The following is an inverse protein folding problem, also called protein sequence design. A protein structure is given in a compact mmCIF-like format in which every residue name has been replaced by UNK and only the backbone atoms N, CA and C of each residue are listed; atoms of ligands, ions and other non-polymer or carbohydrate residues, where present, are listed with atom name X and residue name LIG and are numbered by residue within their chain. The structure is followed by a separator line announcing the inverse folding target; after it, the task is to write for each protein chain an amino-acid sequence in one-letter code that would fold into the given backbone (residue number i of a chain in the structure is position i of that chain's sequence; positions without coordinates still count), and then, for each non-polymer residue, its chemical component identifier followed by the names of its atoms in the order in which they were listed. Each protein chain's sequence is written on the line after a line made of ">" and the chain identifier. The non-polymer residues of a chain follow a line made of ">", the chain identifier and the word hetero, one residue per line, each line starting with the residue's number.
data_IF_372020392566
#
_entry.id   IF_372020392566
#
_cell.length_a   1.000
_cell.length_b   1.000
_cell.length_c   1.000
_cell.angle_alpha   90.00
_cell.angle_beta   90.00
_cell.angle_gamma   90.00
#
_symmetry.space_group_name_H-M   'P 1'
#
loop_
_entity.id
_entity.type
_entity.pdbx_description
1 polymer ?
#
# COMPACT_ATOMS: atom_id res chain seq x y z
N UNK A 1 -33.77 33.32 1.30
CA UNK A 1 -32.54 32.36 1.06
C UNK A 1 -32.63 31.90 2.54
N UNK A 2 -32.42 30.26 2.75
CA UNK A 2 -32.49 29.65 3.77
C UNK A 2 -31.00 28.91 3.01
N UNK A 3 -30.19 28.87 3.82
CA UNK A 3 -28.93 27.99 3.83
C UNK A 3 -29.19 26.80 3.79
N UNK A 4 -28.86 25.87 3.09
CA UNK A 4 -28.75 24.52 3.21
C UNK A 4 -27.02 24.42 4.00
N UNK A 5 -27.60 23.46 4.78
CA UNK A 5 -26.52 23.34 5.97
C UNK A 5 -25.63 21.87 5.23
N UNK A 6 -24.65 22.01 4.40
CA UNK A 6 -23.59 20.86 3.80
C UNK A 6 -23.75 19.70 4.97
N UNK A 7 -24.24 18.70 4.60
CA UNK A 7 -24.08 17.65 5.53
C UNK A 7 -22.62 17.13 5.16
N UNK A 8 -22.34 16.50 6.60
CA UNK A 8 -20.53 16.22 6.69
C UNK A 8 -20.42 14.77 5.89
N UNK A 9 -19.97 14.49 4.98
CA UNK A 9 -19.91 13.30 4.11
C UNK A 9 -19.57 12.31 5.46
N UNK A 10 -20.47 11.37 5.24
CA UNK A 10 -20.40 9.74 6.04
C UNK A 10 -19.07 8.88 5.89
N UNK A 11 -18.17 8.75 7.11
CA UNK A 11 -17.50 8.02 6.80
C UNK A 11 -17.73 7.11 5.84
N UNK A 12 -16.58 6.95 4.59
CA UNK A 12 -16.63 5.85 3.42
C UNK A 12 -16.40 4.32 4.45
N UNK A 13 -17.15 3.66 3.66
CA UNK A 13 -16.91 1.99 4.33
C UNK A 13 -15.38 1.16 4.20
N UNK A 14 -14.52 0.71 5.01
CA UNK A 14 -13.55 0.22 4.99
C UNK A 14 -13.38 -0.56 3.53
N UNK A 15 -12.42 -0.40 2.73
CA UNK A 15 -11.77 -0.96 1.19
C UNK A 15 -12.06 -2.60 1.44
N UNK A 16 -12.43 -3.29 0.80
CA UNK A 16 -12.33 -4.93 0.72
C UNK A 16 -10.98 -5.08 0.95
N UNK A 17 -10.71 -6.55 1.18
CA UNK A 17 -9.42 -7.01 0.73
C UNK A 17 -8.73 -7.33 -0.40
N UNK A 18 -10.17 -7.51 -1.27
CA UNK A 18 -9.79 -7.63 -2.75
C UNK A 18 -9.31 -6.18 -3.81
N UNK A 19 -10.00 -5.15 -3.05
CA UNK A 19 -9.78 -3.73 -3.27
C UNK A 19 -8.66 -3.64 -3.12
N UNK A 20 -7.60 -3.80 -1.59
CA UNK A 20 -6.64 -3.08 -1.04
C UNK A 20 -5.46 -4.03 -2.19
N UNK A 21 -5.70 -5.77 -1.99
CA UNK A 21 -4.77 -6.54 -2.58
C UNK A 21 -4.62 -5.85 -4.44
N UNK A 22 -5.71 -5.49 -5.10
CA UNK A 22 -6.17 -4.83 -6.50
C UNK A 22 -5.16 -3.31 -6.57
N UNK A 23 -5.17 -3.09 -5.45
CA UNK A 23 -4.62 -1.77 -5.40
C UNK A 23 -3.25 -1.85 -5.32
N UNK A 24 -2.62 -3.11 -4.64
CA UNK A 24 -0.96 -3.34 -5.02
C UNK A 24 -1.01 -3.92 -6.46
N UNK A 25 -1.50 -4.42 -6.58
CA UNK A 25 -1.40 -4.95 -7.84
C UNK A 25 -1.25 -4.40 -9.13
N UNK A 26 -1.93 -3.18 -9.45
CA UNK A 26 -2.19 -2.15 -10.27
C UNK A 26 -1.16 -1.24 -10.06
N UNK A 27 -1.09 -1.05 -9.05
CA UNK A 27 0.46 0.12 -8.48
C UNK A 27 1.74 -0.43 -8.95
N UNK A 28 2.07 -2.18 -8.85
CA UNK A 28 2.85 -2.82 -9.53
C UNK A 28 3.35 -2.81 -11.01
N UNK A 29 2.49 -2.93 -11.30
CA UNK A 29 1.77 -3.08 -12.76
C UNK A 29 2.16 -1.66 -13.59
N UNK A 30 1.79 -0.83 -12.83
CA UNK A 30 1.58 0.32 -13.90
C UNK A 30 3.40 1.05 -13.41
N UNK A 31 3.81 0.50 -12.54
CA UNK A 31 4.90 1.23 -12.40
C UNK A 31 6.03 0.54 -13.19
N UNK A 32 6.23 -0.52 -13.54
CA UNK A 32 6.96 -1.45 -13.67
C UNK A 32 6.73 -0.84 -15.38
N UNK A 33 5.25 -0.64 -15.60
CA UNK A 33 5.21 -0.43 -17.32
C UNK A 33 5.44 0.93 -17.87
N UNK A 34 5.75 1.66 -17.11
CA UNK A 34 5.94 2.69 -17.14
C UNK A 34 7.68 3.30 -16.56
N UNK A 35 8.56 2.55 -15.78
CA UNK A 35 9.96 2.01 -16.24
C UNK A 35 10.26 1.27 -17.32
N UNK A 36 9.41 0.81 -17.91
CA UNK A 36 9.90 -0.30 -19.45
C UNK A 36 10.68 -1.42 -18.52
N UNK A 37 10.80 -1.83 -17.19
CA UNK A 37 11.93 -2.49 -16.81
C UNK A 37 11.17 -2.78 -15.10
N UNK A 38 11.52 -4.53 -14.69
CA UNK A 38 11.17 -4.55 -13.28
C UNK A 38 10.37 -6.07 -13.21
N UNK A 39 9.77 -6.65 -12.10
CA UNK A 39 9.38 -7.83 -12.22
C UNK A 39 7.42 -7.37 -11.49
N UNK A 40 7.17 -7.33 -12.51
CA UNK A 40 5.46 -7.19 -11.59
C UNK A 40 4.67 -8.78 -11.27
N UNK A 41 5.10 -9.81 -12.02
CA UNK A 41 4.28 -11.04 -11.61
C UNK A 41 4.74 -11.48 -9.94
N UNK A 42 5.55 -11.01 -8.95
CA UNK A 42 6.08 -11.45 -7.92
C UNK A 42 5.08 -10.63 -6.97
N UNK A 43 4.89 -9.01 -7.14
CA UNK A 43 4.18 -8.19 -6.23
C UNK A 43 2.66 -8.55 -6.75
N UNK A 44 2.26 -9.25 -7.75
CA UNK A 44 1.02 -9.33 -8.31
C UNK A 44 0.70 -10.68 -7.55
N UNK A 45 1.38 -11.44 -7.74
CA UNK A 45 1.04 -12.96 -6.58
C UNK A 45 0.78 -12.70 -5.25
N UNK A 46 1.77 -11.94 -4.71
CA UNK A 46 2.17 -11.60 -3.18
C UNK A 46 1.09 -11.10 -2.36
N UNK A 47 0.60 -9.77 -3.58
CA UNK A 47 -0.73 -8.83 -3.19
C UNK A 47 -2.06 -9.42 -2.06
N UNK A 48 -2.24 -10.12 -1.83
CA UNK A 48 -3.20 -11.00 -1.18
C UNK A 48 -2.65 -11.24 0.63
N UNK A 49 -1.76 -12.05 0.23
CA UNK A 49 -0.55 -12.31 1.41
C UNK A 49 -0.05 -10.74 1.69
N UNK A 50 0.56 -9.85 1.23
CA UNK A 50 0.63 -8.70 1.64
C UNK A 50 -0.46 -7.90 2.33
N UNK A 51 -1.48 -7.71 1.98
CA UNK A 51 -3.02 -7.33 2.78
C UNK A 51 -3.20 -7.64 3.89
N UNK A 52 -3.07 -8.78 4.41
CA UNK A 52 -3.41 -9.56 4.90
C UNK A 52 -2.56 -9.38 6.08
N UNK A 53 -1.26 -9.46 5.67
CA UNK A 53 -0.13 -9.44 6.64
C UNK A 53 0.40 -8.21 7.45
N UNK A 54 0.20 -6.65 6.23
CA UNK A 54 -0.04 -5.40 6.65
C UNK A 54 -1.08 -5.17 7.57
N UNK A 55 -2.55 -5.46 6.83
CA UNK A 55 -4.09 -5.27 7.41
C UNK A 55 -3.74 -5.67 9.25
N UNK A 56 -3.62 -6.64 9.16
CA UNK A 56 -3.92 -7.61 10.34
C UNK A 56 -2.83 -8.13 11.06
N UNK A 57 -1.77 -8.48 10.82
CA UNK A 57 -0.85 -8.69 11.77
C UNK A 57 0.30 -7.96 12.22
N UNK A 58 0.97 -7.22 11.37
CA UNK A 58 2.15 -6.47 11.37
C UNK A 58 1.93 -5.35 12.13
N UNK A 59 2.59 -5.00 13.44
CA UNK A 59 3.14 -3.95 14.29
C UNK A 59 4.08 -2.95 13.81
N UNK A 60 3.25 -1.88 12.78
CA UNK A 60 3.92 -0.65 12.39
C UNK A 60 3.84 0.67 12.80
N UNK A 61 4.29 1.59 12.80
CA UNK A 61 3.90 2.91 12.53
C UNK A 61 5.16 3.51 11.09
N UNK A 62 4.27 3.65 9.93
CA UNK A 62 4.53 4.33 9.01
C UNK A 62 5.71 5.96 9.45
N UNK A 63 5.12 7.00 10.50
CA UNK A 63 5.46 7.89 11.03
C UNK A 63 6.36 8.42 11.19
N UNK A 64 6.76 6.39 12.53
CA UNK A 64 7.79 6.40 12.86
C UNK A 64 9.06 5.19 12.54
N UNK A 65 9.58 4.99 10.92
CA UNK A 65 9.89 3.75 10.89
C UNK A 65 11.07 3.44 11.64
N UNK A 66 11.25 4.09 12.15
CA UNK A 66 13.03 3.21 13.00
C UNK A 66 12.03 3.23 14.80
N UNK A 67 10.83 2.96 15.22
CA UNK A 67 10.50 2.34 15.62
C UNK A 67 10.99 1.55 16.54
N UNK A 68 11.69 1.22 17.86
CA UNK A 68 12.24 -0.02 18.34
C UNK A 68 11.50 -1.44 18.26
N UNK A 69 10.35 -0.97 18.64
CA UNK A 69 9.52 -2.39 18.91
C UNK A 69 8.64 -2.98 17.82
N UNK A 70 8.88 -2.45 16.63
CA UNK A 70 8.33 -2.70 15.32
C UNK A 70 8.73 -4.05 14.91
N UNK A 71 7.37 -4.70 13.96
CA UNK A 71 7.49 -5.58 13.63
C UNK A 71 8.45 -5.64 11.88
N UNK A 72 9.48 -6.00 11.21
CA UNK A 72 10.19 -6.02 10.66
C UNK A 72 10.12 -7.15 9.78
N UNK A 73 9.76 -6.43 8.37
CA UNK A 73 9.19 -6.78 7.13
C UNK A 73 10.64 -7.06 6.41
N UNK A 74 11.20 -8.04 5.85
CA UNK A 74 12.23 -8.56 4.54
C UNK A 74 11.83 -9.40 3.86
N UNK A 75 12.15 -8.27 2.50
CA UNK A 75 11.61 -9.31 0.96
C UNK A 75 12.97 -9.85 0.63
N UNK A 76 12.81 -11.02 0.57
CA UNK A 76 14.20 -11.93 0.34
C UNK A 76 14.50 -12.06 -1.21
N UNK A 77 12.85 -12.22 -1.84
CA UNK A 77 12.92 -12.09 -3.28
C UNK A 77 13.01 -10.64 -3.76
N UNK A 78 14.46 -10.05 -3.28
CA UNK A 78 14.52 -8.44 -3.67
C UNK A 78 13.96 -7.98 -4.98
N UNK A 79 13.76 -8.49 -6.75
CA UNK A 79 13.49 -8.68 -7.58
C UNK A 79 11.59 -8.18 -7.62
N UNK A 80 11.54 -8.27 -6.70
CA UNK A 80 9.78 -7.79 -6.61
C UNK A 80 9.53 -6.99 -5.91
N UNK A 81 10.75 -5.68 -5.81
CA UNK A 81 10.80 -4.27 -5.01
C UNK A 81 9.43 -3.81 -5.26
N UNK A 82 9.35 -3.83 -6.39
CA UNK A 82 8.00 -2.38 -6.52
C UNK A 82 6.28 -3.19 -5.59
N UNK A 83 6.46 -4.61 -4.81
CA UNK A 83 5.78 -4.58 -3.76
C UNK A 83 5.78 -3.95 -2.43
N UNK A 84 7.49 -3.87 -2.28
CA UNK A 84 7.59 -2.67 -1.23
C UNK A 84 7.20 -1.30 -0.92
N UNK A 85 7.65 -1.19 -2.37
CA UNK A 85 6.86 0.57 -2.94
C UNK A 85 5.86 0.55 -2.48
N UNK A 86 4.84 0.02 -3.20
CA UNK A 86 3.03 -0.03 -3.04
C UNK A 86 2.64 -0.07 -1.76
N UNK A 87 3.38 -1.06 -1.27
CA UNK A 87 2.74 -0.69 0.50
C UNK A 87 3.15 0.37 1.42
N UNK A 88 4.89 0.45 1.18
CA UNK A 88 4.99 1.96 1.31
C UNK A 88 4.33 3.14 1.23
N UNK A 89 3.88 3.30 0.11
CA UNK A 89 3.01 4.22 -0.47
C UNK A 89 1.51 4.18 0.30
N UNK A 90 0.67 3.22 0.32
CA UNK A 90 -0.62 2.80 0.22
C UNK A 90 -0.73 2.82 1.68
N UNK A 91 0.34 2.63 2.87
CA UNK A 91 0.38 2.67 4.38
C UNK A 91 0.98 3.91 4.78
N UNK A 92 1.40 4.67 3.77
CA UNK A 92 1.09 6.40 4.12
C UNK A 92 3.23 6.33 4.75
N UNK A 93 4.09 5.99 4.26
CA UNK A 93 5.44 6.30 4.58
C UNK A 93 6.05 7.38 3.44
N UNK A 94 6.08 8.59 4.67
CA UNK A 94 6.40 9.91 3.74
C UNK A 94 7.11 10.20 2.92
N UNK A 95 7.74 8.88 2.44
CA UNK A 95 9.66 8.73 2.08
C UNK A 95 8.82 8.09 0.22
N UNK A 96 7.64 7.47 0.21
CA UNK A 96 7.08 7.29 -0.87
C UNK A 96 6.25 7.56 -1.34
N UNK A 97 6.10 8.77 -2.40
CA UNK A 97 4.79 9.29 -2.62
C UNK A 97 4.26 8.78 -3.89
N UNK A 98 3.40 9.04 -4.92
CA UNK A 98 2.85 8.70 -5.87
C UNK A 98 3.85 8.89 -7.31
N UNK A 99 5.02 10.23 -7.27
CA UNK A 99 6.01 10.26 -8.25
C UNK A 99 7.25 9.67 -8.40
N UNK A 100 7.38 9.00 -7.14
CA UNK A 100 8.43 8.60 -7.10
C UNK A 100 8.05 6.94 -7.51
#
# INVERSE_FOLDING_TARGET
>A
MTAVAAQNPTPSPKPSCSLMANAIRFLAADAVDKANSGHPGMPMGMADVATVLFQKHLKFDPKNPLWPDRDRFILSGGHGSMLLYALAYLTGYDRMTIEE
#
